data_IF_170688264931
#
_entry.id   IF_170688264931
#
_cell.length_a   1.000
_cell.length_b   1.000
_cell.length_c   1.000
_cell.angle_alpha   90.00
_cell.angle_beta   90.00
_cell.angle_gamma   90.00
#
_symmetry.space_group_name_H-M   'P 1'
#
loop_
_entity.id
_entity.type
_entity.pdbx_description
1 polymer ?
#
# COMPACT_ATOMS: atom_id res chain seq x y z
N UNK A 1 -25.41 4.82 -9.85
CA UNK A 1 -24.21 5.87 -9.25
C UNK A 1 -22.83 4.28 -9.42
N UNK A 2 -21.89 5.06 -9.93
CA UNK A 2 -20.60 3.90 -10.07
C UNK A 2 -20.15 4.10 -8.71
N UNK A 3 -20.32 2.61 -8.70
CA UNK A 3 -19.25 2.30 -7.63
C UNK A 3 -17.69 2.40 -8.10
N UNK A 4 -17.02 2.97 -7.49
CA UNK A 4 -15.65 3.31 -7.93
C UNK A 4 -14.78 2.12 -7.96
N UNK A 5 -14.47 1.53 -9.30
CA UNK A 5 -14.29 0.48 -9.16
C UNK A 5 -12.55 0.63 -8.74
N UNK A 6 -11.91 -0.12 -8.05
CA UNK A 6 -10.46 -0.19 -7.93
C UNK A 6 -9.68 0.41 -9.28
N UNK A 7 -9.14 1.14 -9.36
CA UNK A 7 -8.10 1.28 -10.43
C UNK A 7 -6.97 1.77 -10.01
N UNK A 8 -6.03 1.41 -10.53
CA UNK A 8 -4.41 1.70 -10.19
C UNK A 8 -3.70 1.57 -11.48
N UNK A 9 -2.39 2.53 -11.23
CA UNK A 9 -1.41 2.42 -12.31
C UNK A 9 -0.31 1.85 -12.21
N UNK A 10 0.24 0.42 -12.52
CA UNK A 10 1.26 -0.48 -11.96
C UNK A 10 2.76 0.92 -12.30
N UNK A 11 3.66 0.29 -12.03
CA UNK A 11 5.05 0.92 -12.18
C UNK A 11 5.29 0.76 -13.39
N UNK A 12 4.86 -0.04 -14.87
CA UNK A 12 4.86 0.56 -15.95
C UNK A 12 3.72 0.76 -17.08
N UNK A 13 3.48 1.91 -16.10
CA UNK A 13 2.12 2.84 -16.69
C UNK A 13 1.25 2.07 -16.96
N UNK A 14 0.68 0.60 -16.77
CA UNK A 14 -0.41 0.06 -17.05
C UNK A 14 -1.59 0.47 -16.67
N UNK A 15 -2.67 0.71 -17.12
CA UNK A 15 -4.19 0.81 -16.39
C UNK A 15 -4.54 -0.52 -15.79
N UNK A 16 -4.99 -0.81 -14.83
CA UNK A 16 -5.50 -2.17 -14.19
C UNK A 16 -6.54 -1.48 -14.09
N UNK A 17 -7.98 -2.42 -14.07
CA UNK A 17 -9.20 -2.00 -13.30
C UNK A 17 -8.98 -3.55 -12.93
N UNK A 18 -10.30 -3.46 -11.37
CA UNK A 18 -10.54 -3.99 -10.71
C UNK A 18 -11.60 -4.33 -10.63
N UNK A 19 -12.34 -5.42 -10.56
CA UNK A 19 -13.76 -5.64 -10.12
C UNK A 19 -14.52 -7.23 -9.37
N UNK A 20 -15.29 -7.50 -9.08
CA UNK A 20 -15.84 -8.34 -8.72
C UNK A 20 -17.07 -8.88 -9.48
N UNK A 21 -16.40 -10.30 -10.36
CA UNK A 21 -17.20 -11.06 -11.23
C UNK A 21 -17.89 -12.53 -10.80
N UNK A 22 -18.96 -13.07 -11.12
CA UNK A 22 -18.88 -14.25 -10.79
C UNK A 22 -18.51 -15.55 -12.00
N UNK A 23 -17.73 -16.67 -11.62
CA UNK A 23 -17.34 -17.75 -12.49
C UNK A 23 -17.77 -19.09 -11.90
N UNK A 24 -18.39 -19.26 -12.95
CA UNK A 24 -18.91 -21.03 -12.13
C UNK A 24 -19.88 -21.01 -11.01
N UNK A 25 -20.54 -19.95 -10.85
CA UNK A 25 -21.47 -19.52 -9.57
C UNK A 25 -20.23 -19.15 -8.18
N UNK A 26 -19.23 -18.72 -8.58
CA UNK A 26 -18.29 -18.58 -7.72
C UNK A 26 -17.46 -17.33 -7.48
N UNK A 27 -17.89 -15.96 -6.73
CA UNK A 27 -17.57 -15.06 -6.54
C UNK A 27 -15.63 -14.64 -6.94
N UNK A 28 -15.19 -14.07 -7.53
CA UNK A 28 -14.10 -14.17 -8.33
C UNK A 28 -13.57 -12.46 -8.38
N UNK A 29 -12.08 -12.13 -8.24
CA UNK A 29 -11.74 -11.07 -8.57
C UNK A 29 -11.22 -10.67 -9.38
N UNK A 30 -11.40 -10.15 -10.69
CA UNK A 30 -10.87 -9.72 -11.73
C UNK A 30 -9.69 -8.46 -12.04
N UNK A 31 -8.67 -8.93 -12.12
CA UNK A 31 -7.79 -8.05 -12.52
C UNK A 31 -7.72 -7.50 -14.09
N UNK A 32 -7.65 -6.74 -14.67
CA UNK A 32 -7.72 -6.83 -16.30
C UNK A 32 -6.73 -4.91 -16.41
N UNK A 33 -5.85 -5.29 -17.39
CA UNK A 33 -5.03 -4.38 -18.02
C UNK A 33 -5.94 -3.61 -18.66
N UNK A 34 -6.43 -2.48 -19.26
CA UNK A 34 -6.64 -1.32 -20.25
C UNK A 34 -5.55 -1.59 -21.32
N UNK A 35 -6.39 -1.76 -22.61
CA UNK A 35 -5.08 -2.04 -23.74
C UNK A 35 -5.53 -0.46 -24.65
N UNK A 36 -4.76 -0.14 -25.61
CA UNK A 36 -5.24 0.96 -26.07
C UNK A 36 -6.50 1.11 -27.24
N UNK A 37 -7.37 1.45 -27.55
CA UNK A 37 -8.53 1.59 -27.72
C UNK A 37 -9.52 1.10 -27.15
N UNK A 38 -9.48 0.98 -25.69
CA UNK A 38 -10.38 0.76 -24.43
C UNK A 38 -10.60 -0.48 -23.99
N UNK A 39 -10.25 -1.54 -25.20
CA UNK A 39 -10.23 -2.91 -24.49
C UNK A 39 -9.32 -3.39 -23.76
N UNK A 40 -9.70 -4.72 -23.03
CA UNK A 40 -8.99 -4.87 -21.01
C UNK A 40 -9.15 -6.48 -21.49
N UNK A 41 -7.61 -6.53 -21.10
CA UNK A 41 -6.80 -7.67 -20.75
C UNK A 41 -6.83 -8.48 -19.78
N UNK A 42 -7.52 -9.24 -19.39
CA UNK A 42 -7.18 -10.47 -18.10
C UNK A 42 -6.15 -10.86 -17.88
N UNK A 43 -5.27 -9.87 -16.69
CA UNK A 43 -4.18 -10.64 -16.11
C UNK A 43 -4.11 -11.42 -14.64
N UNK A 44 -5.42 -11.48 -14.12
CA UNK A 44 -5.36 -12.06 -12.83
C UNK A 44 -6.94 -12.72 -12.69
N UNK A 45 -7.50 -13.59 -12.01
CA UNK A 45 -8.66 -14.08 -11.55
C UNK A 45 -8.11 -15.01 -10.45
N UNK A 46 -8.92 -13.85 -9.38
CA UNK A 46 -8.92 -14.56 -8.21
C UNK A 46 -9.58 -15.19 -7.40
N UNK A 47 -9.74 -16.08 -6.61
CA UNK A 47 -10.54 -16.88 -5.71
C UNK A 47 -10.48 -15.93 -4.38
N UNK A 48 -11.52 -16.15 -3.52
CA UNK A 48 -11.47 -15.59 -2.12
C UNK A 48 -9.70 -15.22 -1.00
N UNK A 49 -9.23 -17.11 -1.48
CA UNK A 49 -8.53 -17.55 -1.00
C UNK A 49 -7.34 -16.81 -0.99
N UNK A 50 -7.11 -16.90 -2.47
CA UNK A 50 -5.66 -16.19 -2.86
C UNK A 50 -5.65 -14.71 -3.00
N UNK A 51 -6.65 -14.18 -3.13
CA UNK A 51 -7.32 -12.61 -2.85
C UNK A 51 -6.95 -12.53 -1.48
N UNK A 52 -6.78 -12.95 -0.12
CA UNK A 52 -6.57 -12.78 0.79
C UNK A 52 -4.80 -13.24 0.48
N UNK A 53 -4.55 -14.32 0.40
CA UNK A 53 -2.35 -14.26 -0.09
C UNK A 53 -2.47 -12.81 -0.53
N UNK A 54 -2.69 -12.25 -1.90
CA UNK A 54 -2.33 -10.89 -2.30
C UNK A 54 -2.50 -9.75 -1.30
N UNK A 55 -3.28 -9.75 -0.80
CA UNK A 55 -3.66 -9.00 0.51
C UNK A 55 -2.37 -8.60 1.14
N UNK A 56 -1.90 -9.86 1.57
CA UNK A 56 -0.92 -10.23 2.89
C UNK A 56 0.21 -9.81 2.33
N UNK A 57 0.98 -10.30 1.51
CA UNK A 57 1.61 -10.02 0.66
C UNK A 57 2.30 -8.22 0.07
N UNK A 58 0.55 -7.88 -0.15
CA UNK A 58 1.15 -6.36 -0.65
C UNK A 58 1.26 -5.56 0.73
N UNK A 59 0.44 -5.82 1.92
CA UNK A 59 0.43 -5.37 3.47
C UNK A 59 2.24 -5.46 3.91
N UNK A 60 2.66 -6.49 3.87
CA UNK A 60 3.97 -6.67 3.65
C UNK A 60 5.03 -6.06 3.04
N UNK A 61 5.36 -5.78 1.92
CA UNK A 61 5.54 -5.37 1.00
C UNK A 61 5.22 -3.68 1.40
N UNK A 62 4.39 -2.62 1.68
CA UNK A 62 3.87 -1.72 2.42
C UNK A 62 4.78 -1.67 3.47
N UNK A 63 5.05 -2.10 4.70
CA UNK A 63 5.58 -2.24 5.93
C UNK A 63 7.04 -2.45 5.23
N UNK A 64 7.63 -3.08 4.73
CA UNK A 64 9.22 -2.87 4.24
C UNK A 64 9.89 -1.61 3.71
N UNK A 65 8.58 -1.46 2.81
CA UNK A 65 9.15 0.20 2.37
C UNK A 65 8.66 1.36 3.47
N UNK A 66 7.76 1.41 4.23
CA UNK A 66 8.18 2.30 5.12
C UNK A 66 8.76 2.26 6.30
N UNK A 67 9.09 1.06 6.53
CA UNK A 67 10.10 0.81 7.54
C UNK A 67 11.48 1.41 6.90
N UNK A 68 11.86 1.34 5.97
CA UNK A 68 13.07 1.88 5.41
C UNK A 68 13.21 3.29 5.16
N UNK A 69 11.93 4.01 4.93
CA UNK A 69 11.65 5.26 4.94
C UNK A 69 12.26 5.64 6.03
N UNK A 70 11.60 5.13 6.83
CA UNK A 70 11.70 5.42 8.94
C UNK A 70 13.21 5.48 9.21
N UNK A 71 13.73 4.83 9.04
CA UNK A 71 15.24 4.34 9.03
C UNK A 71 16.04 4.89 8.13
N UNK A 72 15.73 5.78 7.53
CA UNK A 72 16.43 7.32 6.76
C UNK A 72 16.67 8.34 7.72
N UNK A 73 14.69 8.76 8.04
CA UNK A 73 14.52 10.14 8.31
C UNK A 73 14.84 9.67 10.09
N UNK A 74 15.21 8.33 10.92
CA UNK A 74 15.81 8.55 12.22
C UNK A 74 16.86 8.89 12.51
N UNK A 75 18.12 8.50 10.85
CA UNK A 75 19.32 9.18 10.78
C UNK A 75 20.13 10.62 10.97
N UNK A 76 18.82 11.08 11.00
CA UNK A 76 19.39 12.87 10.43
C UNK A 76 19.04 13.70 12.07
N UNK A 77 19.07 13.36 13.08
CA UNK A 77 18.60 13.72 14.03
C UNK A 77 20.28 13.81 14.84
N UNK A 78 20.98 15.02 14.85
CA UNK A 78 22.47 15.37 15.31
C UNK A 78 21.86 14.97 16.69
N UNK A 79 23.32 15.05 17.64
CA UNK A 79 22.62 14.41 19.30
C UNK A 79 22.49 16.32 19.47
N UNK A 80 22.60 17.39 18.69
CA UNK A 80 22.23 18.51 19.29
C UNK A 80 20.59 18.75 19.23
N UNK A 81 19.89 18.11 18.37
CA UNK A 81 18.74 18.40 18.21
C UNK A 81 17.67 16.98 18.92
N UNK A 82 18.62 16.02 19.21
CA UNK A 82 17.90 15.05 20.53
C UNK A 82 18.12 15.76 21.76
N UNK A 83 19.39 16.41 22.09
CA UNK A 83 18.96 17.41 23.73
C UNK A 83 18.15 18.48 23.62
N UNK A 84 18.00 19.19 22.22
CA UNK A 84 16.78 20.37 22.31
C UNK A 84 15.73 20.06 22.30
N UNK A 85 14.91 18.49 21.71
CA UNK A 85 13.86 17.98 22.35
C UNK A 85 13.24 17.42 23.55
N UNK A 86 14.67 17.13 24.41
CA UNK A 86 14.52 16.28 25.18
C UNK A 86 15.41 16.45 26.74
N UNK A 87 15.97 17.57 26.62
CA UNK A 87 16.80 18.16 27.45
C UNK A 87 16.40 19.07 28.12
N UNK A 88 14.97 19.51 28.17
CA UNK A 88 14.75 20.91 28.77
C UNK A 88 13.26 20.19 29.89
N UNK A 89 13.80 18.96 30.52
CA UNK A 89 12.86 18.41 31.71
C UNK A 89 13.61 18.44 32.92
N UNK A 90 14.54 19.27 33.25
CA UNK A 90 15.37 18.82 34.81
C UNK A 90 16.04 20.15 35.44
N UNK A 91 15.22 21.09 35.70
CA UNK A 91 15.03 22.04 36.28
C UNK A 91 13.56 23.03 36.38
N UNK A 92 12.76 22.31 37.32
CA UNK A 92 12.12 22.55 38.54
C UNK A 92 11.44 21.61 39.30
N UNK A 93 11.99 21.16 40.24
CA UNK A 93 11.29 20.60 41.47
C UNK A 93 11.80 20.90 43.03
N UNK A 94 11.86 21.98 43.29
CA UNK A 94 12.18 22.57 44.75
C UNK A 94 11.57 21.80 45.90
N UNK A 95 12.63 21.34 46.45
CA UNK A 95 12.25 20.52 48.59
C UNK A 95 13.98 21.06 48.74
#
# INVERSE_FOLDING_TARGET
MPQTQPRFTDIQRRKIKVEVVVKDNIPALSVDKELPGGSTERIMLLNPHDARRLKTAIENYLNEVSGRDLSGHFASLSPQDMLDLFGEEDEDNNL
#
